data_IF_852751785684
#
_entry.id   IF_852751785684
#
_cell.length_a   1.000
_cell.length_b   1.000
_cell.length_c   1.000
_cell.angle_alpha   90.00
_cell.angle_beta   90.00
_cell.angle_gamma   90.00
#
_symmetry.space_group_name_H-M   'P 1'
#
loop_
_entity.id
_entity.type
_entity.pdbx_description
1 polymer ?
#
# COMPACT_ATOMS: atom_id res chain seq x y z
N UNK A 1 -6.08 -7.63 -4.29
CA UNK A 1 -5.13 -7.58 -5.56
C UNK A 1 -3.52 -6.90 -4.44
N UNK A 2 -3.10 -7.77 -4.23
CA UNK A 2 -2.11 -7.92 -3.47
C UNK A 2 -0.54 -7.26 -4.44
N UNK A 3 0.07 -6.23 -4.17
CA UNK A 3 1.45 -5.83 -5.31
C UNK A 3 2.57 -6.51 -4.25
N UNK A 4 2.87 -6.98 -6.00
CA UNK A 4 4.63 -7.96 -5.41
C UNK A 4 5.63 -7.12 -5.90
N UNK A 5 6.37 -5.90 -4.56
CA UNK A 5 7.53 -5.04 -5.44
C UNK A 5 8.64 -5.98 -5.71
N UNK A 6 9.27 -5.86 -6.63
CA UNK A 6 10.53 -6.79 -7.35
C UNK A 6 11.31 -5.96 -6.38
N UNK A 7 12.29 -6.07 -6.08
CA UNK A 7 13.15 -5.75 -5.82
C UNK A 7 14.31 -5.54 -7.05
N UNK A 8 14.57 -4.17 -6.87
CA UNK A 8 15.90 -3.82 -7.92
C UNK A 8 17.54 -2.67 -7.23
N UNK A 9 18.44 -3.38 -6.69
CA UNK A 9 19.43 -2.57 -6.33
C UNK A 9 20.36 -1.60 -7.17
N UNK A 10 20.07 -0.65 -7.21
CA UNK A 10 21.35 0.28 -7.61
C UNK A 10 21.70 1.53 -7.03
N UNK A 11 22.75 1.31 -6.38
CA UNK A 11 24.03 2.30 -6.22
C UNK A 11 23.82 3.87 -6.33
N UNK A 12 23.58 4.74 -6.35
CA UNK A 12 23.82 6.27 -6.57
C UNK A 12 24.98 7.10 -5.78
N UNK A 13 26.23 7.61 -6.59
CA UNK A 13 27.16 8.25 -6.07
C UNK A 13 27.10 9.42 -6.57
N UNK A 14 27.20 10.79 -6.14
CA UNK A 14 27.59 11.79 -5.52
C UNK A 14 27.09 13.19 -7.09
N UNK A 15 26.30 13.78 -6.63
CA UNK A 15 26.99 15.57 -6.81
C UNK A 15 27.27 15.96 -8.13
N UNK A 16 26.31 17.46 -7.95
CA UNK A 16 26.99 18.87 -8.30
C UNK A 16 25.96 19.51 -7.69
N UNK A 17 26.75 21.02 -6.82
CA UNK A 17 26.38 21.97 -6.52
C UNK A 17 25.86 23.12 -7.76
N UNK A 18 24.94 23.95 -6.84
CA UNK A 18 24.94 25.18 -7.62
C UNK A 18 24.70 25.71 -6.71
N UNK A 19 24.94 27.34 -6.43
CA UNK A 19 24.96 28.21 -5.33
C UNK A 19 23.96 28.91 -6.05
N UNK A 20 23.25 29.95 -4.78
CA UNK A 20 22.29 30.86 -5.45
C UNK A 20 21.83 32.14 -4.07
N UNK A 21 22.62 33.06 -3.33
CA UNK A 21 21.84 34.36 -2.30
C UNK A 21 20.41 34.54 -2.75
N UNK A 22 19.47 35.18 -1.69
CA UNK A 22 19.86 35.62 -0.33
C UNK A 22 18.93 36.66 0.31
N UNK A 23 19.22 36.12 1.70
CA UNK A 23 18.23 36.74 3.01
C UNK A 23 17.36 37.65 2.68
N UNK A 24 15.81 37.13 3.80
CA UNK A 24 15.07 38.09 3.99
C UNK A 24 14.81 38.00 5.56
N UNK A 25 15.65 38.62 6.12
CA UNK A 25 15.36 38.40 8.00
C UNK A 25 13.68 38.63 8.59
N UNK A 26 12.75 37.70 9.12
CA UNK A 26 12.10 38.00 9.82
C UNK A 26 11.79 37.23 10.74
N UNK A 27 12.59 37.93 12.06
CA UNK A 27 11.99 37.49 13.31
C UNK A 27 10.73 37.66 13.78
N UNK A 28 10.16 35.72 13.70
CA UNK A 28 9.00 35.88 14.08
C UNK A 28 9.14 34.59 15.64
N UNK A 29 9.00 35.46 16.68
CA UNK A 29 9.27 34.68 17.88
C UNK A 29 8.36 33.84 18.21
N UNK A 30 7.83 32.33 16.95
CA UNK A 30 7.32 31.57 16.99
C UNK A 30 7.30 30.30 18.38
N UNK A 31 6.19 30.44 19.54
CA UNK A 31 6.36 29.77 20.44
C UNK A 31 7.33 28.36 20.37
N UNK A 32 8.05 28.23 21.76
CA UNK A 32 8.39 26.39 21.79
C UNK A 32 7.26 25.61 22.08
N UNK A 33 6.81 24.96 20.66
CA UNK A 33 5.32 24.19 20.58
C UNK A 33 7.06 23.05 20.85
N UNK A 34 6.73 22.47 22.68
CA UNK A 34 6.98 21.59 23.61
C UNK A 34 5.65 20.62 22.86
N UNK A 35 5.61 19.71 21.66
CA UNK A 35 5.19 18.49 21.52
C UNK A 35 4.47 17.95 22.47
N UNK A 36 3.16 17.97 23.00
CA UNK A 36 2.56 17.29 24.64
C UNK A 36 3.13 15.91 23.92
N UNK A 37 4.01 15.36 25.05
CA UNK A 37 4.22 13.96 25.11
C UNK A 37 2.33 13.41 25.53
N UNK A 38 2.04 13.20 24.38
CA UNK A 38 1.09 12.20 24.78
C UNK A 38 1.32 10.85 25.49
N UNK A 39 0.33 10.17 26.52
CA UNK A 39 0.94 9.61 26.96
C UNK A 39 0.60 8.56 26.80
N UNK A 40 1.85 7.11 26.81
CA UNK A 40 2.09 6.02 25.52
C UNK A 40 0.98 5.20 26.49
N UNK A 41 -0.80 5.33 25.85
CA UNK A 41 -1.46 3.81 26.29
C UNK A 41 -0.25 2.05 26.12
N UNK A 42 -1.47 1.69 26.79
CA UNK A 42 -0.76 0.16 26.29
C UNK A 42 -1.76 -0.07 24.85
N UNK A 43 -0.55 -1.12 24.49
CA UNK A 43 -0.58 -2.01 23.04
C UNK A 43 -2.26 -2.42 23.31
N UNK A 44 -2.50 -2.94 24.21
CA UNK A 44 -4.14 -3.39 25.12
C UNK A 44 -5.15 -2.92 24.49
N UNK A 45 -5.11 -1.38 24.66
CA UNK A 45 -5.83 -0.48 24.88
C UNK A 45 -6.24 -0.17 23.76
N UNK A 46 -5.83 0.39 22.77
CA UNK A 46 -5.99 0.96 21.73
C UNK A 46 -6.57 -0.35 20.39
N UNK A 47 -6.13 -1.87 20.93
CA UNK A 47 -6.44 -3.50 20.58
C UNK A 47 -8.17 -3.10 19.75
N UNK A 48 -7.86 -3.17 18.54
CA UNK A 48 -9.48 -3.25 17.68
C UNK A 48 -10.95 -4.54 18.53
N UNK A 49 -12.07 -3.72 18.45
CA UNK A 49 -12.99 -5.10 18.66
C UNK A 49 -13.38 -5.67 17.48
N UNK A 50 -13.01 -6.62 17.42
CA UNK A 50 -13.19 -7.42 16.06
C UNK A 50 -13.97 -8.65 16.37
N UNK A 51 -15.04 -9.02 17.14
CA UNK A 51 -15.99 -10.27 17.56
C UNK A 51 -16.75 -10.00 16.34
N UNK A 52 -17.67 -9.21 16.29
CA UNK A 52 -18.44 -9.27 14.75
C UNK A 52 -17.77 -8.98 13.53
N UNK A 53 -16.77 -9.35 13.34
CA UNK A 53 -16.00 -9.23 12.66
C UNK A 53 -15.62 -10.49 11.20
N UNK A 54 -15.67 -10.31 10.02
CA UNK A 54 -15.56 -11.09 9.48
C UNK A 54 -14.92 -10.93 7.95
N UNK A 55 -13.35 -10.34 8.20
CA UNK A 55 -12.40 -10.18 7.15
C UNK A 55 -11.17 -10.46 7.35
N UNK A 56 -10.50 -10.62 6.42
CA UNK A 56 -9.22 -11.98 6.85
C UNK A 56 -8.15 -10.90 7.96
N UNK A 57 -8.14 -9.51 7.27
CA UNK A 57 -7.03 -8.95 9.04
C UNK A 57 -8.19 -9.24 10.41
N UNK A 58 -9.41 -8.98 10.44
CA UNK A 58 -9.84 -9.43 11.88
C UNK A 58 -9.64 -11.35 11.93
N UNK A 59 -8.93 -12.18 11.00
CA UNK A 59 -8.72 -13.48 11.71
C UNK A 59 -7.17 -13.46 11.81
N UNK A 60 -6.65 -13.10 11.59
CA UNK A 60 -4.89 -12.70 11.53
C UNK A 60 -4.81 -11.99 12.53
N UNK A 61 -5.45 -11.10 12.57
CA UNK A 61 -4.69 -10.05 14.02
C UNK A 61 -5.00 -10.88 15.17
N UNK A 62 -3.64 -10.65 15.92
CA UNK A 62 -3.57 -10.73 17.16
C UNK A 62 -3.04 -9.74 18.22
N UNK A 63 -3.37 -9.72 19.57
CA UNK A 63 -3.07 -9.20 20.75
C UNK A 63 -1.26 -8.96 20.46
N UNK A 64 -0.10 -9.79 20.60
CA UNK A 64 0.93 -10.17 20.40
C UNK A 64 1.29 -9.20 18.87
N UNK A 65 0.51 -10.29 17.73
CA UNK A 65 0.66 -9.21 16.48
C UNK A 65 0.79 -7.56 16.30
N UNK A 66 -0.72 -7.40 16.91
CA UNK A 66 -0.70 -5.57 17.26
C UNK A 66 0.02 -4.82 17.83
N UNK A 67 0.16 -5.62 19.50
CA UNK A 67 1.58 -4.77 20.30
C UNK A 67 2.77 -4.67 19.57
N UNK A 68 3.64 -5.79 18.56
CA UNK A 68 4.55 -6.27 17.89
C UNK A 68 4.91 -4.65 16.85
N UNK A 69 3.31 -4.35 16.15
CA UNK A 69 3.45 -3.57 15.10
C UNK A 69 3.20 -2.03 15.16
N UNK A 70 2.15 -2.29 16.04
CA UNK A 70 1.28 -0.76 16.37
C UNK A 70 2.67 0.54 16.00
N UNK A 71 3.55 0.40 16.83
CA UNK A 71 4.86 1.39 17.31
C UNK A 71 5.66 1.72 16.09
N UNK A 72 5.17 1.06 14.86
CA UNK A 72 6.17 0.72 13.90
C UNK A 72 4.85 1.97 12.71
N UNK A 73 5.75 2.22 11.83
CA UNK A 73 5.71 3.48 10.82
C UNK A 73 6.95 3.33 9.49
N UNK A 74 5.92 3.17 8.07
CA UNK A 74 6.73 3.41 7.47
C UNK A 74 7.61 4.81 7.40
N UNK A 75 8.61 4.82 6.34
CA UNK A 75 9.44 6.17 6.27
C UNK A 75 8.30 7.19 5.83
N UNK A 76 7.40 7.04 5.15
CA UNK A 76 6.14 8.13 5.00
C UNK A 76 5.10 8.69 6.04
N UNK A 77 5.37 7.51 7.32
CA UNK A 77 4.42 7.58 8.39
C UNK A 77 3.36 7.30 8.01
N UNK A 78 3.24 6.16 7.07
CA UNK A 78 1.77 5.33 7.46
C UNK A 78 1.99 4.30 8.84
N UNK A 79 1.17 3.84 9.76
CA UNK A 79 1.25 2.74 10.47
C UNK A 79 -0.01 2.26 10.48
N UNK A 80 0.11 0.93 11.45
CA UNK A 80 -0.98 -0.04 11.44
C UNK A 80 -2.01 0.03 11.38
N UNK A 81 -2.17 0.92 12.32
CA UNK A 81 -3.65 1.50 12.80
C UNK A 81 -4.56 2.08 11.09
N UNK A 82 -3.84 2.60 10.71
CA UNK A 82 -4.19 3.15 8.77
C UNK A 82 -4.36 2.57 8.29
N UNK A 83 -3.60 1.11 8.19
CA UNK A 83 -3.38 -0.12 7.31
C UNK A 83 -4.73 -1.00 7.44
N UNK A 84 -5.00 -0.78 9.06
CA UNK A 84 -6.37 -1.76 9.21
C UNK A 84 -7.74 -0.94 9.49
N UNK A 85 -7.48 -0.12 9.77
CA UNK A 85 -9.15 0.61 9.69
C UNK A 85 -10.00 0.49 8.75
N UNK A 86 -9.81 -0.22 7.31
CA UNK A 86 -11.21 -0.54 6.60
C UNK A 86 -11.44 -1.54 7.19
N UNK A 87 -10.55 -2.60 7.56
CA UNK A 87 -11.14 -3.75 8.15
C UNK A 87 -11.83 -3.85 9.90
N UNK A 88 -11.38 -2.82 10.63
CA UNK A 88 -12.31 -2.66 11.81
C UNK A 88 -13.58 -1.57 11.56
N UNK A 89 -13.28 -0.85 10.29
CA UNK A 89 -14.67 -0.17 10.79
C UNK A 89 -15.98 -0.77 9.32
N UNK A 90 -15.47 -1.73 8.68
CA UNK A 90 -16.30 -2.87 7.72
C UNK A 90 -16.05 -4.47 8.22
N UNK A 91 -16.99 -4.38 9.03
CA UNK A 91 -17.24 -5.49 9.99
C UNK A 91 -17.21 -6.80 8.78
N UNK A 92 -17.66 -6.59 7.58
CA UNK A 92 -18.10 -7.56 6.65
C UNK A 92 -18.61 -7.41 5.52
N UNK A 93 -19.26 -8.62 4.42
CA UNK A 93 -19.68 -8.16 3.50
C UNK A 93 -20.76 -9.13 3.29
N UNK A 94 -21.79 -9.41 3.04
CA UNK A 94 -23.03 -10.21 2.72
C UNK A 94 -22.43 -11.55 2.17
N UNK A 95 -21.49 -11.35 1.31
CA UNK A 95 -21.30 -12.58 0.12
C UNK A 95 -19.95 -12.89 -0.32
N UNK A 96 -18.94 -11.87 0.55
CA UNK A 96 -17.88 -12.58 0.27
C UNK A 96 -16.79 -11.85 1.55
N UNK A 97 -16.03 -12.70 1.81
CA UNK A 97 -14.89 -12.63 2.32
C UNK A 97 -14.31 -11.15 1.98
N UNK A 98 -13.64 -10.12 2.88
CA UNK A 98 -12.98 -8.98 2.63
C UNK A 98 -11.33 -9.24 3.40
N UNK A 99 -10.47 -8.20 2.49
CA UNK A 99 -9.39 -8.05 3.34
C UNK A 99 -9.20 -7.42 4.91
N UNK A 100 -9.68 -6.30 4.35
CA UNK A 100 -9.87 -5.93 5.77
C UNK A 100 -8.19 -4.80 5.97
N UNK A 101 -7.50 -5.15 5.15
CA UNK A 101 -6.12 -4.20 5.44
C UNK A 101 -5.59 -3.71 4.17
N UNK A 102 -4.85 -2.60 4.17
CA UNK A 102 -5.09 -1.80 2.92
C UNK A 102 -3.10 -1.40 3.13
N UNK A 103 -2.34 -1.18 1.92
CA UNK A 103 -0.99 -0.60 1.59
C UNK A 103 -1.01 0.57 1.74
N UNK A 104 -0.45 1.73 2.89
CA UNK A 104 -0.72 3.12 2.24
C UNK A 104 1.24 3.79 1.07
N UNK A 105 1.97 2.22 0.80
CA UNK A 105 3.33 2.19 -0.18
C UNK A 105 3.76 1.41 0.04
N UNK A 106 4.71 1.28 -0.87
CA UNK A 106 5.51 -0.34 -0.81
C UNK A 106 6.54 -0.47 0.35
N UNK A 107 6.80 -0.07 1.45
CA UNK A 107 7.28 -0.36 2.57
C UNK A 107 5.89 -0.69 3.71
N UNK A 108 5.22 -0.67 3.52
CA UNK A 108 4.07 -1.09 4.27
C UNK A 108 4.15 -2.76 4.07
N UNK A 109 4.75 -3.41 3.32
CA UNK A 109 3.93 -4.45 3.08
C UNK A 109 5.38 -5.59 3.86
N UNK A 110 6.45 -4.76 3.93
CA UNK A 110 7.95 -4.92 4.38
C UNK A 110 7.65 -4.89 6.39
N UNK A 111 7.07 -3.39 6.40
CA UNK A 111 6.79 -3.32 7.92
C UNK A 111 6.00 -3.75 8.67
N UNK A 112 5.12 -4.28 8.25
CA UNK A 112 3.61 -4.76 8.61
C UNK A 112 3.55 -6.57 8.25
N UNK A 113 4.71 -6.65 7.81
CA UNK A 113 5.13 -7.86 6.90
C UNK A 113 4.22 -9.52 8.23
N UNK A 114 4.20 -9.24 9.25
CA UNK A 114 3.54 -10.35 9.89
C UNK A 114 2.15 -10.43 9.99
N UNK A 115 1.68 -9.41 9.97
CA UNK A 115 0.35 -9.60 9.18
C UNK A 115 -0.25 -9.70 7.66
N UNK A 116 0.78 -8.88 7.33
CA UNK A 116 0.54 -8.98 5.42
C UNK A 116 1.08 -10.35 5.04
N UNK A 117 1.52 -11.18 5.24
CA UNK A 117 1.85 -12.67 5.22
C UNK A 117 0.74 -13.45 5.17
N UNK A 118 0.44 -13.95 6.43
CA UNK A 118 -0.84 -14.95 6.65
C UNK A 118 -2.14 -14.17 5.95
N UNK A 119 -2.41 -13.02 5.63
CA UNK A 119 -3.38 -12.73 5.02
C UNK A 119 -3.08 -12.69 3.14
N UNK A 120 -1.98 -12.58 2.99
CA UNK A 120 -1.93 -12.76 1.79
C UNK A 120 -1.85 -14.52 1.18
N UNK A 121 -1.68 -15.59 2.03
CA UNK A 121 -1.05 -16.67 1.85
C UNK A 121 -2.67 -17.11 2.21
N UNK A 122 -3.59 -16.60 2.75
CA UNK A 122 -5.07 -17.14 2.82
C UNK A 122 -6.18 -16.91 2.03
N UNK A 123 -5.94 -15.50 1.37
CA UNK A 123 -6.09 -15.16 -0.22
C UNK A 123 -6.10 -15.39 -1.21
N UNK A 124 -5.24 -15.94 -1.29
CA UNK A 124 -4.20 -16.35 -2.61
C UNK A 124 -3.92 -17.62 -2.87
N UNK A 125 -5.04 -18.91 -1.34
CA UNK A 125 -4.76 -19.97 -2.08
C UNK A 125 -3.73 -20.98 -1.23
N UNK A 126 -2.93 -20.14 -0.17
CA UNK A 126 -1.33 -20.85 -0.26
C UNK A 126 -0.33 -20.50 -0.69
N UNK A 127 -0.41 -19.21 -1.31
CA UNK A 127 0.60 -18.68 -1.26
C UNK A 127 1.70 -17.94 -0.35
N UNK A 128 2.22 -18.93 -0.28
CA UNK A 128 3.33 -18.53 0.78
C UNK A 128 4.50 -17.43 0.52
N UNK A 129 5.37 -16.90 1.63
CA UNK A 129 6.05 -15.82 1.52
C UNK A 129 7.67 -16.53 0.88
N UNK A 130 7.30 -17.70 1.20
CA UNK A 130 8.98 -18.60 0.44
C UNK A 130 8.09 -18.35 -1.09
N UNK A 131 7.40 -18.30 -1.32
CA UNK A 131 7.10 -18.59 -3.48
C UNK A 131 7.27 -17.51 -4.00
N UNK A 132 7.94 -17.67 -5.12
CA UNK A 132 8.07 -16.16 -6.01
C UNK A 132 6.78 -16.38 -6.96
N UNK A 133 6.50 -14.95 -7.03
CA UNK A 133 5.58 -14.59 -8.44
C UNK A 133 6.29 -14.72 -9.61
N UNK A 134 5.21 -15.36 -11.02
CA UNK A 134 5.90 -15.71 -12.04
C UNK A 134 5.25 -14.67 -12.62
N UNK A 135 6.16 -13.33 -13.54
CA UNK A 135 5.10 -12.99 -13.92
C UNK A 135 5.50 -13.34 -16.16
N UNK A 136 4.54 -13.51 -16.65
CA UNK A 136 4.32 -13.97 -18.14
C UNK A 136 3.67 -13.27 -19.12
N UNK A 137 3.87 -11.99 -19.69
CA UNK A 137 2.78 -10.95 -20.64
C UNK A 137 3.44 -11.69 -21.92
N UNK A 138 3.66 -12.43 -22.74
CA UNK A 138 3.47 -12.69 -23.84
C UNK A 138 2.38 -13.93 -24.09
N UNK A 139 1.43 -12.89 -24.99
CA UNK A 139 0.07 -13.19 -25.34
C UNK A 139 0.02 -14.71 -26.31
N UNK A 140 1.35 -14.74 -26.89
CA UNK A 140 1.29 -15.81 -28.15
C UNK A 140 1.53 -17.47 -27.25
N UNK A 141 1.28 -17.16 -26.50
CA UNK A 141 1.16 -18.86 -25.56
C UNK A 141 0.03 -18.88 -25.59
N UNK A 142 -1.18 -18.02 -25.32
CA UNK A 142 -2.29 -18.07 -25.60
C UNK A 142 -3.55 -19.26 -26.03
N UNK A 143 -3.66 -20.57 -25.98
CA UNK A 143 -4.62 -21.17 -26.74
C UNK A 143 -5.95 -21.28 -26.91
N UNK A 144 -6.65 -20.88 -28.06
CA UNK A 144 -8.06 -20.95 -27.85
C UNK A 144 -7.78 -18.88 -27.90
N UNK A 145 -9.39 -18.83 -27.15
CA UNK A 145 -9.59 -17.04 -27.52
C UNK A 145 -11.39 -16.28 -28.14
N UNK A 146 -11.09 -17.77 -28.90
CA UNK A 146 -12.26 -17.18 -29.92
C UNK A 146 -13.53 -17.71 -28.99
N UNK A 147 -14.20 -16.98 -28.40
CA UNK A 147 -15.72 -17.18 -27.94
C UNK A 147 -16.92 -17.39 -28.14
N UNK A 148 -17.98 -18.44 -28.20
CA UNK A 148 -19.38 -18.15 -28.69
C UNK A 148 -19.98 -16.31 -28.29
N UNK A 149 -20.04 -15.64 -29.36
CA UNK A 149 -20.94 -14.32 -29.59
C UNK A 149 -22.54 -14.76 -29.09
N UNK A 150 -22.55 -15.76 -29.17
CA UNK A 150 -24.23 -15.86 -28.45
C UNK A 150 -24.52 -15.74 -27.35
N UNK A 151 -23.31 -16.22 -26.13
CA UNK A 151 -23.44 -16.13 -24.95
C UNK A 151 -22.34 -15.25 -24.74
N UNK A 152 -21.33 -14.47 -25.27
CA UNK A 152 -20.20 -13.75 -24.62
C UNK A 152 -20.61 -12.50 -25.32
N UNK A 153 -21.10 -10.93 -24.18
CA UNK A 153 -21.17 -10.10 -25.26
C UNK A 153 -20.21 -9.16 -25.01
N UNK A 154 -19.09 -9.42 -23.99
CA UNK A 154 -17.84 -8.63 -24.04
C UNK A 154 -16.98 -8.97 -23.59
N UNK A 155 -15.64 -8.70 -24.09
CA UNK A 155 -14.35 -9.41 -22.88
C UNK A 155 -13.59 -8.30 -22.50
N UNK A 156 -13.25 -8.23 -21.25
CA UNK A 156 -12.21 -7.32 -20.41
C UNK A 156 -11.08 -8.08 -19.78
N UNK A 157 -9.71 -7.25 -20.13
CA UNK A 157 -8.82 -7.72 -19.59
C UNK A 157 -8.19 -6.45 -18.48
N UNK A 158 -7.82 -6.55 -17.18
CA UNK A 158 -7.60 -5.13 -16.36
C UNK A 158 -6.40 -5.91 -15.48
N UNK A 159 -5.38 -4.98 -14.89
CA UNK A 159 -4.65 -4.95 -14.06
C UNK A 159 -4.38 -3.62 -13.60
N UNK A 160 -3.52 -3.35 -12.62
CA UNK A 160 -3.13 -1.77 -12.26
C UNK A 160 -1.05 -1.81 -11.83
N UNK A 161 -0.80 -0.46 -11.74
CA UNK A 161 0.76 -0.29 -11.67
C UNK A 161 0.74 0.56 -11.13
N UNK A 162 1.54 0.58 -9.99
CA UNK A 162 1.94 1.53 -9.13
C UNK A 162 3.44 2.51 -9.22
N UNK A 163 3.40 3.68 -9.21
CA UNK A 163 4.46 4.39 -9.97
C UNK A 163 5.94 3.91 -8.05
N UNK A 164 6.69 3.31 -8.15
CA UNK A 164 7.69 3.44 -7.35
C UNK A 164 8.34 4.91 -6.77
N UNK A 165 8.33 5.24 -5.49
CA UNK A 165 8.98 6.37 -5.13
C UNK A 165 7.80 7.21 -4.28
N UNK A 166 6.02 6.75 -5.10
CA UNK A 166 4.57 7.50 -4.37
C UNK A 166 4.26 7.01 -3.59
N UNK A 167 3.75 7.46 -2.37
CA UNK A 167 2.84 6.40 -1.63
C UNK A 167 1.38 6.04 -2.31
N UNK A 168 0.92 4.93 -2.38
CA UNK A 168 -0.66 4.58 -2.86
C UNK A 168 -1.73 5.11 -1.97
N UNK A 169 -3.15 5.09 -3.06
CA UNK A 169 -3.75 6.06 -2.56
C UNK A 169 -4.58 6.08 -1.47
N UNK A 170 -4.30 5.16 -0.50
CA UNK A 170 -4.80 5.25 1.55
C UNK A 170 -3.82 6.36 2.06
N UNK A 171 -3.01 6.81 1.42
CA UNK A 171 -1.49 7.64 2.27
C UNK A 171 -1.17 8.74 1.36
N UNK A 172 -1.46 8.51 -0.05
CA UNK A 172 -0.68 9.43 -1.10
C UNK A 172 -1.30 11.08 -0.59
N UNK A 173 -0.36 12.41 -0.41
CA UNK A 173 -0.70 13.52 -0.64
C UNK A 173 -1.44 14.05 -2.06
N UNK A 174 -2.10 15.41 -1.78
CA UNK A 174 -2.35 15.96 -3.01
C UNK A 174 -1.45 15.90 -3.82
N UNK A 175 -0.36 16.45 -3.56
CA UNK A 175 1.06 16.50 -4.44
C UNK A 175 1.78 15.53 -4.83
N UNK A 176 1.44 14.43 -4.35
CA UNK A 176 2.18 13.05 -5.00
C UNK A 176 1.12 12.45 -6.01
N UNK A 177 0.12 12.44 -5.78
CA UNK A 177 -1.37 11.86 -6.42
C UNK A 177 -1.54 13.02 -8.01
N UNK A 178 -1.37 14.22 -7.84
CA UNK A 178 -0.54 15.07 -9.06
C UNK A 178 0.27 14.99 -9.84
N UNK A 179 1.69 14.12 -8.99
CA UNK A 179 2.99 14.37 -9.54
C UNK A 179 2.44 12.62 -10.65
N UNK A 180 1.70 11.73 -9.80
CA UNK A 180 1.44 10.17 -10.74
C UNK A 180 0.73 10.80 -11.78
N UNK A 181 -0.67 11.29 -11.72
CA UNK A 181 -1.45 11.66 -12.68
C UNK A 181 -0.68 12.56 -13.98
N UNK A 182 0.66 13.63 -13.60
CA UNK A 182 1.57 13.95 -14.33
C UNK A 182 2.11 13.21 -15.56
N UNK A 183 2.89 12.41 -14.56
CA UNK A 183 4.14 11.54 -15.06
C UNK A 183 2.51 10.11 -15.91
N UNK A 184 1.86 9.76 -15.37
CA UNK A 184 0.75 8.85 -15.79
C UNK A 184 0.77 9.31 -17.49
N UNK A 185 -0.45 10.70 -17.47
CA UNK A 185 -0.88 11.68 -18.49
C UNK A 185 0.41 11.67 -19.82
N UNK A 186 1.85 12.24 -19.44
CA UNK A 186 2.81 12.67 -20.19
C UNK A 186 3.39 11.25 -20.78
N UNK A 187 3.11 9.95 -20.42
CA UNK A 187 3.50 8.71 -20.62
C UNK A 187 2.63 8.11 -21.84
N UNK A 188 1.18 8.45 -21.54
CA UNK A 188 0.34 7.74 -22.44
C UNK A 188 -0.04 9.37 -23.76
N UNK A 189 0.10 10.24 -23.85
CA UNK A 189 -0.03 10.85 -24.88
C UNK A 189 1.25 10.56 -25.42
N UNK A 190 2.50 9.83 -25.43
CA UNK A 190 3.36 8.77 -26.63
C UNK A 190 2.85 8.12 -27.02
N UNK A 191 1.64 7.06 -26.46
CA UNK A 191 1.14 6.05 -27.45
C UNK A 191 0.88 6.35 -29.20
N UNK A 192 1.19 5.67 -29.62
CA UNK A 192 0.98 5.37 -30.76
C UNK A 192 0.15 3.99 -31.29
N UNK A 193 -0.72 4.66 -32.56
CA UNK A 193 -1.11 3.26 -33.25
C UNK A 193 -0.71 2.62 -34.10
#
# INVERSE_FOLDING_TARGET
MAFFAQRRLLMTAGGVLAAGSMVATGFLHGQNLQAAKIRKVSPSLDYPDLREHNNLMAKHLTPRIYSKLRDMSTKSGFSLDKAIQTGVDNPGHPFISTVGIVAGDEESYEVFADLFDPIIEERHNGFKKTDTHKTDLDYHKLKGGILDDKYVLSSRVRTGRSIRGFSLPPHCSRGERREVERIVNDALEGLKG
#
